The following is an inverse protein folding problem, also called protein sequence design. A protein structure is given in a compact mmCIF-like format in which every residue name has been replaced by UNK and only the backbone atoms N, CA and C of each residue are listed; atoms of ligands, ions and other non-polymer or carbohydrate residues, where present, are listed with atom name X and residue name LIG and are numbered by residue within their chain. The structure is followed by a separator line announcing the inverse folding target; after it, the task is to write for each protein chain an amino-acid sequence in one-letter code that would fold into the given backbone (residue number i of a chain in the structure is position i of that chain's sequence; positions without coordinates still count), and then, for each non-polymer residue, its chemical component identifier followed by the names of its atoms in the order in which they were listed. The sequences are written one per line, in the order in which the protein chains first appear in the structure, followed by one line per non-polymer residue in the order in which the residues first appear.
data_IF_712538050238
#
_entry.id   IF_712538050238
#
_cell.length_a   1.000
_cell.length_b   1.000
_cell.length_c   1.000
_cell.angle_alpha   90.00
_cell.angle_beta   90.00
_cell.angle_gamma   90.00
#
_symmetry.space_group_name_H-M   'P 1'
#
loop_
_entity.id
_entity.type
_entity.pdbx_description
1 polymer ?
#
# COMPACT_ATOMS: atom_id res chain seq x y z
N UNK A 1 21.13 11.91 -14.09
CA UNK A 1 20.41 11.57 -12.72
C UNK A 1 21.73 10.63 -12.21
N UNK A 2 21.03 10.85 -10.73
CA UNK A 2 22.13 9.45 -10.01
C UNK A 2 21.72 8.43 -9.43
N UNK A 3 22.72 7.44 -10.00
CA UNK A 3 22.03 6.02 -9.70
C UNK A 3 21.26 5.57 -8.40
N UNK A 4 21.46 6.23 -7.37
CA UNK A 4 20.72 6.08 -6.30
C UNK A 4 19.20 6.83 -5.95
N UNK A 5 19.22 7.97 -6.86
CA UNK A 5 18.01 8.63 -7.01
C UNK A 5 17.06 7.79 -8.03
N UNK A 6 17.71 7.18 -8.93
CA UNK A 6 16.98 6.31 -10.30
C UNK A 6 16.44 5.07 -9.47
N UNK A 7 17.20 4.30 -8.74
CA UNK A 7 16.67 3.16 -8.02
C UNK A 7 15.51 3.53 -6.66
N UNK A 8 15.56 4.52 -6.32
CA UNK A 8 14.65 5.12 -5.31
C UNK A 8 13.33 5.45 -5.57
N UNK A 9 13.45 5.88 -7.12
CA UNK A 9 12.59 6.61 -7.61
C UNK A 9 11.46 5.32 -8.53
N UNK A 10 12.44 4.81 -9.03
CA UNK A 10 11.60 3.37 -10.20
C UNK A 10 11.53 2.61 -8.55
N UNK A 11 11.92 2.13 -7.97
CA UNK A 11 11.52 1.17 -6.71
C UNK A 11 9.88 1.42 -6.05
N UNK A 12 10.00 3.00 -5.56
CA UNK A 12 9.26 3.30 -4.80
C UNK A 12 7.58 3.77 -5.63
N UNK A 13 7.97 4.18 -7.07
CA UNK A 13 6.96 4.08 -8.15
C UNK A 13 6.18 2.88 -8.01
N UNK A 14 7.38 1.66 -8.59
CA UNK A 14 6.64 0.07 -8.91
C UNK A 14 5.63 -0.03 -7.58
N UNK A 15 6.13 -0.39 -6.50
CA UNK A 15 5.83 -0.52 -4.99
C UNK A 15 4.19 0.04 -5.19
N UNK A 16 4.35 1.42 -5.62
CA UNK A 16 2.75 2.28 -5.09
C UNK A 16 1.80 1.83 -6.41
N UNK A 17 2.75 1.87 -7.47
CA UNK A 17 1.62 1.06 -8.74
C UNK A 17 1.07 -0.32 -8.39
N UNK A 18 1.57 -1.44 -8.01
CA UNK A 18 1.29 -2.53 -7.45
C UNK A 18 0.64 -2.72 -6.83
N UNK A 19 0.99 -2.01 -5.50
CA UNK A 19 -0.35 -2.00 -4.49
C UNK A 19 -1.69 -1.43 -4.86
N UNK A 20 -1.80 0.10 -5.77
CA UNK A 20 -2.94 0.43 -6.34
C UNK A 20 -3.46 -0.83 -7.13
N UNK A 21 -2.37 -1.60 -8.12
CA UNK A 21 -3.40 -2.80 -8.52
C UNK A 21 -4.29 -3.71 -7.85
N UNK A 22 -3.44 -4.26 -7.11
CA UNK A 22 -3.86 -5.41 -5.98
C UNK A 22 -4.62 -4.41 -5.16
N UNK A 23 -5.31 -3.26 -4.84
CA UNK A 23 -6.49 -2.56 -4.13
C UNK A 23 -7.56 -2.99 -5.29
N UNK A 24 -7.59 -3.02 -6.32
CA UNK A 24 -8.91 -3.01 -7.30
C UNK A 24 -9.67 -3.63 -7.05
N UNK A 25 -9.29 -4.87 -7.42
CA UNK A 25 -10.10 -6.27 -7.06
C UNK A 25 -10.58 -6.07 -5.85
N UNK A 26 -10.17 -5.33 -4.77
CA UNK A 26 -10.64 -5.52 -3.40
C UNK A 26 -11.70 -4.62 -3.30
N UNK A 27 -11.29 -3.45 -3.32
CA UNK A 27 -12.38 -2.34 -3.54
C UNK A 27 -14.10 -3.07 -4.58
N UNK A 28 -13.66 -3.37 -5.69
CA UNK A 28 -14.50 -3.71 -6.40
C UNK A 28 -15.40 -4.94 -6.07
N UNK A 29 -14.80 -5.47 -4.96
CA UNK A 29 -15.44 -6.74 -4.43
C UNK A 29 -15.29 -8.17 -5.45
N UNK A 30 -14.40 -8.28 -6.25
CA UNK A 30 -14.46 -8.84 -6.76
C UNK A 30 -13.85 -10.26 -7.02
N UNK A 31 -13.13 -10.35 -5.22
CA UNK A 31 -12.51 -11.54 -4.93
C UNK A 31 -13.10 -12.04 -3.90
N UNK A 32 -13.64 -13.71 -3.95
CA UNK A 32 -14.31 -14.75 -2.68
C UNK A 32 -13.31 -14.73 -2.04
N UNK A 33 -13.62 -15.23 -0.65
CA UNK A 33 -12.84 -15.46 0.57
C UNK A 33 -11.69 -16.50 -0.20
N UNK A 34 -10.36 -16.29 0.52
CA UNK A 34 -9.67 -16.82 0.26
C UNK A 34 -8.46 -16.34 1.08
N UNK A 35 -7.10 -17.83 1.17
CA UNK A 35 -6.15 -17.57 2.18
C UNK A 35 -4.61 -16.85 1.70
N UNK A 36 -5.20 -16.46 0.41
CA UNK A 36 -3.63 -15.79 -0.07
C UNK A 36 -4.04 -14.00 -0.31
N UNK A 37 -5.07 -13.85 -0.63
CA UNK A 37 -5.24 -12.17 -0.79
C UNK A 37 -6.00 -11.59 -0.16
N UNK A 38 -5.97 -10.51 -0.22
CA UNK A 38 -6.67 -9.29 0.53
C UNK A 38 -6.31 -9.35 2.23
N UNK A 39 -7.13 -8.25 2.64
CA UNK A 39 -6.61 -8.36 4.23
C UNK A 39 -7.39 -9.42 5.19
N UNK A 40 -6.51 -10.58 5.55
CA UNK A 40 -6.84 -12.03 5.92
C UNK A 40 -6.90 -11.84 7.61
N UNK A 41 -7.40 -10.67 7.91
CA UNK A 41 -7.41 -10.93 9.55
C UNK A 41 -8.52 -12.17 10.10
N UNK A 42 -8.58 -12.57 11.62
CA UNK A 42 -9.97 -13.45 11.66
C UNK A 42 -11.07 -13.23 11.48
N UNK A 43 -11.39 -11.94 12.15
CA UNK A 43 -12.85 -10.93 11.52
C UNK A 43 -13.16 -11.09 10.07
N UNK A 44 -11.99 -11.31 9.30
CA UNK A 44 -11.98 -11.29 7.35
C UNK A 44 -12.80 -12.39 7.45
N UNK A 45 -12.54 -13.97 7.65
CA UNK A 45 -13.00 -15.16 7.73
C UNK A 45 -14.25 -15.63 8.55
N UNK A 46 -15.20 -14.57 9.08
CA UNK A 46 -16.35 -15.26 9.82
C UNK A 46 -17.63 -15.30 8.96
N UNK A 47 -17.41 -14.81 7.98
CA UNK A 47 -18.72 -14.74 6.81
C UNK A 47 -18.14 -13.78 5.63
N UNK A 48 -18.63 -14.28 4.60
CA UNK A 48 -18.38 -13.27 3.17
C UNK A 48 -19.05 -11.82 3.36
N UNK A 49 -20.04 -11.57 3.92
CA UNK A 49 -20.26 -10.06 4.40
C UNK A 49 -18.85 -9.61 5.10
N UNK A 50 -18.29 -9.78 5.86
CA UNK A 50 -17.42 -9.30 7.00
C UNK A 50 -16.41 -9.12 5.51
N UNK A 51 -15.76 -10.22 4.85
CA UNK A 51 -14.53 -10.53 3.71
C UNK A 51 -15.25 -9.11 2.77
N UNK A 52 -16.23 -8.95 2.16
CA UNK A 52 -15.74 -8.01 1.27
C UNK A 52 -15.90 -6.40 2.17
N UNK A 53 -16.53 -6.86 3.10
CA UNK A 53 -16.67 -5.50 4.09
C UNK A 53 -15.08 -4.63 4.43
N UNK A 54 -14.65 -5.55 4.96
CA UNK A 54 -13.27 -5.18 5.19
C UNK A 54 -12.14 -5.31 4.06
N UNK A 55 -12.60 -6.07 3.03
CA UNK A 55 -11.29 -6.14 2.24
C UNK A 55 -11.84 -4.95 1.22
N UNK A 56 -12.80 -4.21 1.32
CA UNK A 56 -12.83 -3.26 0.80
C UNK A 56 -12.44 -1.72 1.08
N UNK A 57 -12.53 -2.11 2.35
CA UNK A 57 -12.02 -0.75 3.29
C UNK A 57 -10.53 -0.41 3.39
N UNK A 58 -10.23 -2.37 3.36
CA UNK A 58 -8.59 -2.74 3.42
C UNK A 58 -8.05 -1.85 2.15
N UNK A 59 -8.86 -2.14 0.95
CA UNK A 59 -8.34 -1.54 -0.45
C UNK A 59 -8.34 -0.14 -0.85
N UNK A 60 -9.96 0.54 -0.37
CA UNK A 60 -9.90 1.87 -0.35
C UNK A 60 -8.65 2.60 0.46
N UNK A 61 -8.44 2.21 1.70
CA UNK A 61 -6.57 2.93 2.22
C UNK A 61 -5.42 2.40 1.42
N UNK A 62 -5.33 0.96 1.21
CA UNK A 62 -4.11 0.91 0.55
C UNK A 62 -4.23 1.39 -0.74
N UNK A 63 -4.81 1.63 -1.76
CA UNK A 63 -5.22 3.17 -2.96
C UNK A 63 -4.73 4.01 -2.44
N UNK A 64 -5.71 4.57 -1.29
CA UNK A 64 -4.89 6.16 -0.95
C UNK A 64 -3.87 6.32 -0.19
N UNK A 65 -3.06 5.51 0.21
CA UNK A 65 -1.67 5.17 0.66
C UNK A 65 -0.56 5.14 -0.35
N UNK A 66 -0.97 4.43 -1.31
CA UNK A 66 0.03 4.52 -2.77
C UNK A 66 -0.46 5.51 -3.27
N UNK A 67 -1.30 6.82 -3.36
CA UNK A 67 -0.72 7.89 -3.82
C UNK A 67 0.47 8.58 -3.38
N UNK A 68 0.78 9.04 -2.06
CA UNK A 68 1.99 9.35 -1.41
C UNK A 68 3.32 8.76 -1.79
N UNK A 69 3.30 7.24 -1.94
CA UNK A 69 4.57 6.72 -2.27
C UNK A 69 4.63 6.98 -3.69
N UNK A 70 3.75 6.91 -4.48
CA UNK A 70 4.06 6.96 -5.85
C UNK A 70 4.55 9.01 -6.11
N UNK A 71 3.79 9.88 -5.28
CA UNK A 71 5.16 11.13 -5.62
C UNK A 71 6.13 11.12 -5.40
N UNK A 72 6.59 9.95 -3.31
CA UNK A 72 7.49 10.14 -3.11
C UNK A 72 8.28 9.48 -4.31
N UNK A 73 8.47 8.65 -4.86
CA UNK A 73 9.10 7.75 -6.08
C UNK A 73 9.32 8.74 -7.18
N UNK A 74 7.75 9.86 -7.47
CA UNK A 74 8.03 10.24 -8.53
C UNK A 74 8.91 11.79 -8.33
N UNK A 75 8.93 11.89 -6.56
CA UNK A 75 10.32 13.40 -6.68
C UNK A 75 11.56 12.66 -6.31
N UNK A 76 11.93 11.39 -6.33
CA UNK A 76 13.21 10.98 -6.09
C UNK A 76 14.13 11.39 -8.16
N UNK A 77 12.96 11.55 -9.12
CA UNK A 77 13.67 12.01 -10.97
C UNK A 77 14.23 13.45 -10.76
N UNK A 78 13.34 14.24 -9.56
CA UNK A 78 13.34 15.81 -9.95
C UNK A 78 14.53 16.27 -8.81
N UNK A 79 14.45 15.91 -7.70
CA UNK A 79 15.34 15.90 -6.20
C UNK A 79 16.64 16.08 -7.05
N UNK A 80 17.78 16.86 -6.71
CA UNK A 80 19.05 16.88 -6.39
C UNK A 80 19.51 15.57 -5.94
N UNK A 81 20.89 14.92 -5.86
CA UNK A 81 21.59 13.88 -5.33
C UNK A 81 21.33 13.69 -4.87
N UNK A 82 20.43 12.65 -3.83
CA UNK A 82 19.82 12.14 -2.73
C UNK A 82 21.09 11.64 -1.83
N UNK A 83 21.47 12.58 -1.27
CA UNK A 83 22.74 11.94 -0.22
C UNK A 83 22.23 11.06 1.15
N UNK A 84 23.07 10.68 2.31
CA UNK A 84 23.61 10.40 3.52
C UNK A 84 23.23 11.64 4.34
N UNK A 85 21.70 11.16 5.34
CA UNK A 85 20.84 10.22 5.60
C UNK A 85 19.88 10.04 5.05
N UNK A 86 19.64 11.19 4.10
CA UNK A 86 18.25 11.35 3.26
C UNK A 86 17.38 10.43 2.69
N UNK A 87 18.90 9.91 2.41
CA UNK A 87 18.75 8.11 1.37
C UNK A 87 17.80 7.18 2.50
N UNK A 88 17.52 7.28 3.49
CA UNK A 88 17.42 6.49 4.50
C UNK A 88 15.44 6.38 4.47
N UNK A 89 15.15 7.55 4.41
CA UNK A 89 13.81 8.36 4.03
C UNK A 89 13.13 7.91 3.31
N UNK A 90 13.80 7.72 1.97
CA UNK A 90 13.26 7.31 0.50
C UNK A 90 13.46 5.76 0.37
N UNK A 91 14.07 5.13 0.62
CA UNK A 91 14.51 3.68 0.87
C UNK A 91 13.53 3.22 1.66
N UNK A 92 13.08 3.82 3.07
CA UNK A 92 12.07 3.06 3.85
C UNK A 92 10.89 3.98 3.49
N UNK A 93 10.22 4.80 2.60
CA UNK A 93 8.91 5.24 2.50
C UNK A 93 8.05 3.97 2.02
N UNK A 94 7.95 3.01 1.59
CA UNK A 94 6.81 1.90 1.69
C UNK A 94 6.19 1.10 2.53
N UNK A 95 7.25 1.60 3.92
CA UNK A 95 6.65 1.21 5.15
C UNK A 95 5.50 2.25 5.86
N UNK A 96 4.95 3.58 4.77
CA UNK A 96 3.95 4.33 5.27
C UNK A 96 2.70 3.29 5.26
N UNK A 97 2.62 2.07 4.22
CA UNK A 97 1.55 0.76 4.08
C UNK A 97 1.67 0.13 5.58
N UNK A 98 2.15 -0.14 6.86
CA UNK A 98 1.52 -0.15 7.86
C UNK A 98 0.42 0.94 8.34
N UNK A 99 0.43 1.94 8.05
CA UNK A 99 -1.11 2.64 8.42
C UNK A 99 -2.26 2.22 7.73
N UNK A 100 -1.96 1.44 6.57
CA UNK A 100 -3.66 1.33 6.13
C UNK A 100 -3.71 0.11 6.44
N UNK A 101 -2.58 -0.97 7.01
CA UNK A 101 -3.03 -2.00 7.41
C UNK A 101 -3.19 -1.88 8.90
N UNK A 102 -2.88 -1.17 10.35
CA UNK A 102 -3.15 -1.13 10.86
C UNK A 102 -4.58 -0.30 11.00
N UNK A 103 -5.17 0.31 10.29
CA UNK A 103 -5.96 1.31 9.89
C UNK A 103 -7.08 0.34 9.75
N UNK A 104 -7.10 -0.77 8.61
CA UNK A 104 -8.02 -2.03 8.46
C UNK A 104 -8.10 -2.50 9.60
N UNK A 105 -7.14 -3.09 10.49
CA UNK A 105 -7.11 -4.12 11.73
C UNK A 105 -8.73 -3.04 12.97
N UNK A 106 -8.17 -1.56 12.59
CA UNK A 106 -9.18 -1.25 13.79
C UNK A 106 -10.28 -1.19 13.15
N UNK A 107 -10.48 -0.95 11.70
CA UNK A 107 -11.45 -0.71 11.22
C UNK A 107 -12.44 -2.47 11.55
N UNK A 108 -11.73 -3.47 11.39
CA UNK A 108 -12.05 -5.02 11.41
C UNK A 108 -12.71 -5.06 13.17
N UNK A 109 -11.77 -4.82 13.83
CA UNK A 109 -12.22 -4.73 15.03
C UNK A 109 -13.59 -4.08 15.81
N UNK A 110 -13.86 -3.47 14.99
CA UNK A 110 -15.36 -2.33 15.07
C UNK A 110 -16.61 -3.47 14.70
N UNK A 111 -16.50 -4.72 13.76
CA UNK A 111 -17.45 -5.21 13.27
C UNK A 111 -17.60 -6.68 13.91
#
# INVERSE_FOLDING_TARGET
MEKLNLTLGISNSVVAVLAAGVSIPLIKEKVAMNKLYGVRLAKSFESDELWYKINKKGGKLLLAWSVPILLIGLLCFVLPPIESPYQWLFAYAPMLYLIPGLQAYLYARKL
#
